data_IF_173289013251
#
_entry.id   IF_173289013251
#
_cell.length_a   1.000
_cell.length_b   1.000
_cell.length_c   1.000
_cell.angle_alpha   90.00
_cell.angle_beta   90.00
_cell.angle_gamma   90.00
#
_symmetry.space_group_name_H-M   'P 1'
#
loop_
_entity.id
_entity.type
_entity.pdbx_description
1 polymer ?
#
# COMPACT_ATOMS: atom_id res chain seq x y z
N UNK A 1 2.04 21.73 -6.04
CA UNK A 1 3.17 20.05 -5.28
C UNK A 1 2.28 19.90 -3.96
N UNK A 2 2.14 20.88 -3.15
CA UNK A 2 1.59 20.69 -1.73
C UNK A 2 0.68 19.70 -1.57
N UNK A 3 -0.30 20.25 -2.60
CA UNK A 3 -1.47 19.53 -3.08
C UNK A 3 -1.39 18.03 -3.10
N UNK A 4 -0.57 17.60 -3.96
CA UNK A 4 -0.21 15.88 -4.19
C UNK A 4 0.24 15.06 -3.35
N UNK A 5 1.04 15.99 -3.15
CA UNK A 5 1.56 15.27 -1.51
C UNK A 5 0.57 15.03 -0.09
N UNK A 6 0.14 15.79 -0.29
CA UNK A 6 -1.22 15.38 0.84
C UNK A 6 -2.03 14.50 0.51
N UNK A 7 -2.15 14.86 -0.69
CA UNK A 7 -3.47 13.50 -1.51
C UNK A 7 -2.91 11.86 -1.40
N UNK A 8 -1.40 12.08 -1.48
CA UNK A 8 -0.77 10.84 -1.36
C UNK A 8 -0.67 10.30 -0.07
N UNK A 9 -0.27 11.30 1.03
CA UNK A 9 -0.66 11.04 2.26
C UNK A 9 -1.86 10.29 3.32
N UNK A 10 -2.76 11.12 2.77
CA UNK A 10 -4.07 10.96 3.31
C UNK A 10 -4.37 9.71 2.74
N UNK A 11 -4.29 8.99 1.16
CA UNK A 11 -4.74 7.90 0.74
C UNK A 11 -3.83 6.94 1.31
N UNK A 12 -2.32 7.06 1.57
CA UNK A 12 -1.83 5.77 2.41
C UNK A 12 -2.22 5.97 3.97
N UNK A 13 -2.83 7.18 4.58
CA UNK A 13 -2.96 6.73 5.96
C UNK A 13 -4.51 6.08 5.94
N UNK A 14 -5.33 6.21 4.72
CA UNK A 14 -6.68 5.31 5.10
C UNK A 14 -6.36 4.07 4.19
N UNK A 15 -5.63 3.26 4.17
CA UNK A 15 -5.19 1.75 3.69
C UNK A 15 -5.70 0.68 4.73
N UNK A 16 -5.60 1.42 6.13
CA UNK A 16 -6.12 0.80 7.39
C UNK A 16 -7.32 -0.15 7.23
N UNK A 17 -8.32 1.13 6.92
CA UNK A 17 -9.36 1.07 6.75
C UNK A 17 -10.16 0.27 5.41
N UNK A 18 -9.05 0.42 4.35
CA UNK A 18 -9.47 0.20 3.13
C UNK A 18 -9.11 -1.34 2.80
N UNK A 19 -8.13 -1.92 3.87
CA UNK A 19 -7.92 -3.32 4.08
C UNK A 19 -8.88 -3.77 4.68
N UNK A 20 -9.96 -3.43 5.59
CA UNK A 20 -10.65 -3.59 6.47
C UNK A 20 -11.95 -3.99 5.34
N UNK A 21 -12.27 -2.95 4.38
CA UNK A 21 -13.35 -3.06 3.18
C UNK A 21 -13.29 -3.80 2.20
N UNK A 22 -11.84 -4.40 2.30
CA UNK A 22 -12.24 -5.88 0.96
C UNK A 22 -10.53 -5.50 -0.12
N UNK A 23 -10.01 -6.37 -0.39
CA UNK A 23 -9.16 -6.56 -1.58
C UNK A 23 -8.88 -5.66 -2.32
N UNK A 24 -10.27 -5.65 -2.99
CA UNK A 24 -10.65 -4.63 -4.16
C UNK A 24 -9.98 -3.13 -4.06
N UNK A 25 -10.56 -2.73 -2.69
CA UNK A 25 -10.28 -1.16 -2.21
C UNK A 25 -8.95 -1.15 -2.05
N UNK A 26 -8.25 -1.78 -1.29
CA UNK A 26 -6.67 -1.44 -1.15
C UNK A 26 -6.40 -1.60 -2.41
N UNK A 27 -6.08 -2.47 -3.02
CA UNK A 27 -6.02 -2.78 -4.46
C UNK A 27 -5.87 -1.37 -5.04
N UNK A 28 -7.30 -0.68 -4.87
CA UNK A 28 -7.26 0.37 -5.70
C UNK A 28 -6.63 1.82 -5.58
N UNK A 29 -6.43 1.63 -4.08
CA UNK A 29 -5.99 2.69 -3.62
C UNK A 29 -4.10 2.53 -3.66
N UNK A 30 -3.95 1.60 -3.62
CA UNK A 30 -2.26 0.83 -4.03
C UNK A 30 -1.85 1.38 -5.83
N UNK A 31 -2.90 1.29 -6.46
CA UNK A 31 -2.69 2.04 -8.45
C UNK A 31 -2.87 3.39 -7.75
N UNK A 32 -4.09 3.78 -7.08
CA UNK A 32 -3.80 5.50 -7.29
C UNK A 32 -2.42 6.03 -6.72
N UNK A 33 -2.38 5.37 -5.23
CA UNK A 33 -1.12 5.89 -4.57
C UNK A 33 0.18 5.54 -5.67
N UNK A 34 0.62 4.98 -6.70
CA UNK A 34 1.19 4.67 -7.32
C UNK A 34 1.22 5.35 -8.45
N UNK A 35 0.53 5.73 -9.06
CA UNK A 35 0.23 6.97 -10.35
C UNK A 35 0.35 8.24 -9.69
N UNK A 36 0.10 8.60 -8.41
CA UNK A 36 0.04 9.41 -8.10
C UNK A 36 1.43 10.08 -7.47
N UNK A 37 2.45 9.19 -6.83
CA UNK A 37 3.61 8.80 -6.75
C UNK A 37 4.79 9.02 -7.86
N UNK A 38 4.17 8.64 -9.13
CA UNK A 38 4.78 9.04 -10.18
C UNK A 38 5.28 10.23 -10.83
N UNK A 39 3.65 10.32 -11.13
CA UNK A 39 3.27 12.10 -10.95
C UNK A 39 4.43 13.28 -10.21
N UNK A 40 4.18 13.13 -9.21
CA UNK A 40 5.26 13.49 -8.11
C UNK A 40 6.72 13.53 -8.44
N UNK A 41 7.26 12.46 -8.57
CA UNK A 41 8.42 11.98 -9.03
C UNK A 41 8.90 12.54 -10.58
N UNK A 42 8.22 12.57 -11.48
CA UNK A 42 8.31 13.41 -12.50
C UNK A 42 8.70 14.54 -12.62
N UNK A 43 7.93 15.63 -11.82
CA UNK A 43 7.69 16.99 -11.69
C UNK A 43 8.55 17.36 -10.81
N UNK A 44 9.28 16.22 -9.97
CA UNK A 44 10.04 16.99 -9.04
C UNK A 44 11.40 16.59 -9.23
N UNK A 45 11.75 15.72 -10.40
CA UNK A 45 12.49 14.79 -10.74
C UNK A 45 13.68 14.16 -9.66
N UNK A 46 12.95 13.94 -8.40
CA UNK A 46 13.84 13.34 -7.98
C UNK A 46 14.10 11.76 -7.92
N UNK A 47 14.63 11.43 -8.97
CA UNK A 47 14.68 9.83 -9.18
C UNK A 47 15.52 9.12 -8.27
N UNK A 48 16.34 9.39 -7.17
CA UNK A 48 16.85 9.05 -6.59
C UNK A 48 16.08 8.03 -5.35
N UNK A 49 14.83 7.93 -5.44
CA UNK A 49 14.05 7.48 -4.58
C UNK A 49 14.24 5.93 -5.11
N UNK A 50 14.21 5.85 -6.50
CA UNK A 50 14.35 4.19 -6.90
C UNK A 50 15.53 3.50 -6.55
N UNK A 51 16.85 4.47 -6.37
CA UNK A 51 18.02 3.95 -5.98
C UNK A 51 17.86 3.63 -4.29
N UNK A 52 16.81 3.35 -3.46
CA UNK A 52 16.67 3.25 -2.32
C UNK A 52 16.70 1.37 -1.73
N UNK A 53 17.25 1.95 -0.69
CA UNK A 53 18.00 0.37 -0.71
C UNK A 53 17.04 -0.63 -0.07
N UNK A 54 15.66 -0.43 0.54
CA UNK A 54 14.78 -1.37 0.34
C UNK A 54 14.07 -1.60 -0.96
N UNK A 55 13.89 -0.61 -2.09
CA UNK A 55 13.46 -0.86 -3.31
C UNK A 55 14.52 -1.41 -4.05
N UNK A 56 16.12 -2.02 -3.72
CA UNK A 56 16.69 -2.66 -4.28
C UNK A 56 16.66 -3.78 -3.86
N UNK A 57 16.03 -4.08 -2.79
CA UNK A 57 15.77 -5.79 -1.74
C UNK A 57 15.02 -6.12 -2.27
N UNK A 58 13.47 -5.59 -2.48
CA UNK A 58 12.21 -5.80 -2.86
C UNK A 58 12.77 -6.19 -4.93
N UNK A 59 13.30 -5.71 -5.55
CA UNK A 59 13.81 -6.21 -7.03
C UNK A 59 14.41 -7.46 -7.19
N UNK A 60 15.40 -7.83 -6.24
CA UNK A 60 15.94 -8.81 -6.02
C UNK A 60 15.06 -9.98 -5.49
N UNK A 61 14.11 -9.62 -4.58
CA UNK A 61 13.18 -10.76 -4.66
C UNK A 61 12.47 -10.94 -5.41
N UNK A 62 11.64 -9.86 -6.23
CA UNK A 62 10.94 -9.98 -7.34
C UNK A 62 11.50 -10.57 -8.35
N UNK A 63 12.48 -10.34 -8.55
CA UNK A 63 13.68 -11.37 -9.78
C UNK A 63 13.42 -12.99 -9.26
N UNK A 64 13.24 -13.12 -8.13
CA UNK A 64 13.46 -14.88 -7.46
C UNK A 64 11.78 -15.06 -8.15
N UNK A 65 10.85 -14.50 -7.51
CA UNK A 65 9.32 -14.54 -8.27
C UNK A 65 9.34 -14.89 -9.79
N UNK A 66 9.80 -14.37 -10.17
CA UNK A 66 9.96 -14.07 -11.90
C UNK A 66 10.49 -15.56 -11.87
N UNK A 67 11.07 -15.71 -11.78
CA UNK A 67 12.01 -17.05 -11.59
C UNK A 67 11.50 -18.08 -11.58
N UNK A 68 10.58 -18.04 -10.57
CA UNK A 68 10.14 -19.28 -9.76
C UNK A 68 8.93 -19.47 -10.28
N UNK A 69 8.15 -18.32 -11.12
CA UNK A 69 6.63 -18.83 -11.54
C UNK A 69 7.39 -18.91 -13.22
N UNK A 70 8.57 -18.84 -13.89
CA UNK A 70 8.78 -19.24 -15.07
C UNK A 70 9.08 -20.84 -14.92
N UNK A 71 10.01 -21.25 -14.11
CA UNK A 71 9.87 -22.65 -13.63
C UNK A 71 8.89 -23.48 -13.04
N UNK A 72 7.41 -22.65 -13.34
CA UNK A 72 6.09 -23.43 -13.03
C UNK A 72 5.42 -24.15 -13.90
N UNK A 73 4.86 -25.05 -13.34
CA UNK A 73 4.05 -26.38 -14.63
C UNK A 73 3.30 -25.15 -15.58
N UNK A 74 2.38 -24.45 -15.10
CA UNK A 74 1.71 -23.38 -15.81
C UNK A 74 1.95 -21.98 -15.98
N UNK A 75 2.98 -21.56 -16.37
CA UNK A 75 3.97 -20.40 -16.93
C UNK A 75 2.95 -19.42 -17.13
N UNK A 76 2.27 -19.37 -17.40
CA UNK A 76 1.11 -17.72 -17.99
C UNK A 76 0.14 -17.68 -16.60
N UNK A 77 -0.61 -18.71 -15.48
CA UNK A 77 -0.91 -18.05 -14.49
C UNK A 77 -0.28 -17.95 -13.42
N UNK A 78 0.94 -18.81 -13.30
CA UNK A 78 2.28 -17.92 -12.53
C UNK A 78 2.50 -16.51 -13.13
N UNK A 79 2.78 -16.08 -14.32
CA UNK A 79 3.34 -14.81 -14.41
C UNK A 79 1.98 -13.93 -14.24
N UNK A 80 1.26 -14.40 -14.31
CA UNK A 80 -0.30 -13.73 -14.61
C UNK A 80 -0.57 -13.33 -13.00
N UNK A 81 0.14 -14.12 -11.85
CA UNK A 81 -0.12 -14.03 -10.86
C UNK A 81 1.18 -12.86 -10.06
N UNK A 82 2.04 -13.59 -10.78
CA UNK A 82 3.74 -12.48 -10.03
C UNK A 82 3.69 -11.01 -10.72
N UNK A 83 3.64 -10.82 -11.79
CA UNK A 83 3.82 -9.35 -12.56
C UNK A 83 3.17 -8.16 -11.22
N UNK A 84 1.59 -8.57 -11.42
CA UNK A 84 0.95 -7.28 -10.49
C UNK A 84 1.85 -6.95 -9.24
N UNK A 85 2.44 -7.92 -9.05
CA UNK A 85 3.07 -7.40 -7.32
C UNK A 85 4.10 -6.55 -7.39
N UNK A 86 4.46 -6.40 -8.69
CA UNK A 86 5.46 -4.62 -8.89
C UNK A 86 5.22 -3.96 -8.20
N UNK A 87 4.04 -3.21 -8.32
CA UNK A 87 2.95 -2.60 -7.87
C UNK A 87 3.24 -2.62 -5.78
N UNK A 88 3.52 -3.14 -5.89
CA UNK A 88 3.57 -2.76 -4.12
C UNK A 88 5.15 -2.44 -3.78
N UNK A 89 5.99 -2.65 -4.64
CA UNK A 89 7.64 -1.91 -4.43
C UNK A 89 7.49 -0.74 -5.06
N UNK A 90 6.85 -0.18 -5.88
CA UNK A 90 6.20 1.08 -5.86
C UNK A 90 5.55 1.84 -4.84
N UNK A 91 4.43 1.20 -4.10
CA UNK A 91 3.86 1.72 -3.19
C UNK A 91 5.02 1.73 -1.76
N UNK A 92 5.62 1.09 -1.26
CA UNK A 92 6.92 1.06 -0.96
C UNK A 92 7.74 1.96 -1.08
N UNK A 93 8.12 2.63 -2.29
CA UNK A 93 8.32 4.08 -2.22
C UNK A 93 8.04 5.02 -1.80
N UNK A 94 6.81 5.26 -2.66
CA UNK A 94 5.00 6.01 -2.22
C UNK A 94 5.42 6.58 -0.94
N UNK A 95 5.51 5.52 0.23
CA UNK A 95 5.63 5.40 2.01
C UNK A 95 6.76 6.20 2.13
N UNK A 96 7.78 5.60 1.44
CA UNK A 96 9.23 6.51 1.77
C UNK A 96 9.26 7.87 1.69
N UNK A 97 8.91 8.79 0.63
CA UNK A 97 8.84 9.37 0.10
C UNK A 97 7.87 10.27 0.62
N UNK A 98 6.83 10.00 1.04
CA UNK A 98 5.80 10.54 2.21
C UNK A 98 6.06 11.06 3.20
N UNK A 99 6.98 9.46 4.55
CA UNK A 99 7.65 10.29 5.20
C UNK A 99 9.03 11.14 5.05
N UNK A 100 9.40 11.39 4.10
CA UNK A 100 10.46 12.19 3.84
C UNK A 100 9.58 13.42 3.51
N UNK A 101 8.72 13.88 3.42
CA UNK A 101 8.25 14.77 3.02
C UNK A 101 7.73 15.45 4.30
N UNK A 102 7.09 15.07 5.02
CA UNK A 102 6.46 15.11 6.34
C UNK A 102 6.09 14.21 7.37
N UNK A 103 7.10 13.56 7.99
CA UNK A 103 7.27 12.10 9.01
C UNK A 103 5.94 12.54 10.32
N UNK A 104 6.14 13.35 10.86
CA UNK A 104 5.16 13.98 12.08
C UNK A 104 3.91 14.05 11.80
N UNK A 105 3.80 14.93 10.27
CA UNK A 105 2.45 14.71 10.33
C UNK A 105 1.45 13.54 9.81
N UNK A 106 2.45 12.41 8.87
CA UNK A 106 2.00 11.16 8.47
C UNK A 106 2.06 10.33 9.70
N UNK A 107 3.06 10.17 10.80
CA UNK A 107 3.03 9.05 12.15
C UNK A 107 1.31 10.00 12.53
N UNK A 108 1.21 10.85 12.56
CA UNK A 108 0.26 11.49 14.18
C UNK A 108 -1.26 11.29 13.31
N UNK A 109 -1.26 11.07 11.37
CA UNK A 109 -2.67 10.68 10.66
C UNK A 109 -2.44 9.24 10.88
N UNK A 110 -1.54 8.66 10.67
CA UNK A 110 -1.17 7.07 10.57
C UNK A 110 -1.94 6.81 11.87
N UNK A 111 -1.70 6.76 12.48
CA UNK A 111 -1.64 6.16 14.14
C UNK A 111 -3.22 6.55 14.31
N UNK A 112 -3.66 7.72 14.10
CA UNK A 112 -4.56 7.83 14.70
C UNK A 112 -5.89 7.07 13.74
N UNK A 113 -5.70 7.06 12.49
CA UNK A 113 -6.54 6.48 11.60
C UNK A 113 -6.57 5.17 12.24
N UNK A 114 -5.60 4.54 12.30
CA UNK A 114 -5.51 3.03 12.58
C UNK A 114 -6.06 2.55 13.87
N UNK A 115 -5.97 3.49 14.97
CA UNK A 115 -6.44 3.48 16.34
C UNK A 115 -7.80 3.47 15.77
N UNK A 116 -8.56 4.05 15.34
CA UNK A 116 -9.83 4.01 14.82
C UNK A 116 -10.64 2.82 14.60
N UNK A 117 -9.65 2.56 13.52
CA UNK A 117 -9.96 1.36 12.45
C UNK A 117 -10.12 0.31 13.20
N UNK A 118 -9.33 -0.16 14.44
CA UNK A 118 -9.29 -0.75 15.26
C UNK A 118 -9.99 -1.13 16.45
N UNK A 119 -10.49 0.33 16.58
CA UNK A 119 -11.38 0.11 17.45
C UNK A 119 -13.05 -0.06 17.08
N UNK A 120 -13.17 -0.15 15.69
CA UNK A 120 -14.67 -0.19 15.03
C UNK A 120 -14.52 -1.63 14.86
N UNK A 121 -13.13 -2.29 14.43
CA UNK A 121 -12.93 -3.70 14.32
C UNK A 121 -13.35 -4.84 15.43
N UNK A 122 -12.61 -4.04 16.69
CA UNK A 122 -12.81 -4.74 18.21
C UNK A 122 -14.13 -4.83 18.52
N UNK A 123 -15.19 -3.33 18.18
CA UNK A 123 -16.35 -3.38 18.57
C UNK A 123 -17.56 -4.29 17.74
N UNK A 124 -17.19 -4.47 16.66
CA UNK A 124 -18.16 -4.88 15.98
C UNK A 124 -17.68 -6.85 16.21
N UNK A 125 -16.54 -7.45 16.10
CA UNK A 125 -16.10 -8.30 17.14
C UNK A 125 -16.48 -9.11 18.27
N UNK A 126 -16.54 -7.70 19.31
CA UNK A 126 -17.80 -8.05 20.50
C UNK A 126 -19.11 -7.83 19.96
N UNK A 127 -19.90 -7.10 19.69
CA UNK A 127 -20.85 -7.03 19.22
C UNK A 127 -21.21 -8.69 18.27
N UNK A 128 -20.62 -8.85 17.27
CA UNK A 128 -20.53 -10.20 16.95
C UNK A 128 -21.00 -11.37 18.03
N UNK A 129 -19.97 -11.52 18.74
CA UNK A 129 -19.78 -12.54 19.85
C UNK A 129 -20.88 -12.53 21.04
N UNK A 130 -21.78 -11.03 21.53
CA UNK A 130 -23.11 -11.13 21.74
C UNK A 130 -24.47 -11.02 21.11
N UNK A 131 -24.34 -11.08 19.88
CA UNK A 131 -25.80 -10.54 18.82
C UNK A 131 -25.49 -12.05 17.86
N UNK A 132 -24.50 -12.20 17.71
CA UNK A 132 -24.50 -13.44 16.58
C UNK A 132 -24.14 -13.64 15.35
N UNK A 133 -24.06 -11.71 14.89
CA UNK A 133 -23.88 -11.30 13.51
C UNK A 133 -23.12 -10.32 13.59
N UNK A 134 -22.12 -9.75 12.41
CA UNK A 134 -20.81 -8.95 12.17
C UNK A 134 -21.95 -7.65 11.66
N UNK A 135 -21.57 -6.30 12.06
CA UNK A 135 -22.08 -5.16 11.63
C UNK A 135 -21.20 -4.41 10.28
N UNK A 136 -19.78 -4.79 9.94
CA UNK A 136 -19.08 -4.34 9.40
C UNK A 136 -18.91 -5.04 8.01
N UNK A 137 -18.96 -6.63 8.67
CA UNK A 137 -18.39 -7.50 7.11
C UNK A 137 -19.13 -9.29 6.65
#
# INVERSE_FOLDING_TARGET
MRTINNNILYLICLMPPALVAGPFVADSFVVIINFLFFYAIFKTKKYEYFKHKFFILFLIFYFVFIISSLNSENIFFSLKSSLPYFRHGVFSLAIIYTIDQNKDKFLKIFFRILLITFSVLTFDGLFQYFMGFNIVG
#
